data_IF_906838218916
#
_entry.id   IF_906838218916
#
_cell.length_a   1.000
_cell.length_b   1.000
_cell.length_c   1.000
_cell.angle_alpha   90.00
_cell.angle_beta   90.00
_cell.angle_gamma   90.00
#
_symmetry.space_group_name_H-M   'P 1'
#
loop_
_entity.id
_entity.type
_entity.pdbx_description
1 polymer ?
#
# COMPACT_ATOMS: atom_id res chain seq x y z
N UNK A 1 -8.32 19.29 -12.23
CA UNK A 1 -8.55 20.44 -13.35
C UNK A 1 -7.69 20.68 -14.65
N UNK A 2 -6.60 20.05 -14.93
CA UNK A 2 -6.68 20.17 -16.08
C UNK A 2 -6.92 18.58 -17.09
N UNK A 3 -6.79 17.43 -16.22
CA UNK A 3 -7.59 16.31 -16.25
C UNK A 3 -8.83 16.26 -16.76
N UNK A 4 -9.52 17.02 -15.68
CA UNK A 4 -10.76 17.14 -15.89
C UNK A 4 -11.83 17.82 -17.02
N UNK A 5 -10.95 18.83 -17.31
CA UNK A 5 -11.02 19.84 -18.20
C UNK A 5 -10.81 18.79 -19.89
N UNK A 6 -10.06 18.16 -20.08
CA UNK A 6 -10.00 17.17 -21.14
C UNK A 6 -10.84 16.11 -21.15
N UNK A 7 -10.93 15.79 -20.61
CA UNK A 7 -12.21 14.96 -20.32
C UNK A 7 -13.48 15.08 -20.42
N UNK A 8 -13.84 16.71 -20.28
CA UNK A 8 -15.11 17.49 -20.43
C UNK A 8 -14.95 17.70 -21.93
N UNK A 9 -13.95 18.40 -22.59
CA UNK A 9 -13.77 18.54 -24.00
C UNK A 9 -13.82 17.14 -24.78
N UNK A 10 -13.37 16.20 -24.48
CA UNK A 10 -13.80 14.85 -24.93
C UNK A 10 -14.77 14.29 -25.21
N UNK A 11 -15.35 14.51 -23.70
CA UNK A 11 -17.24 14.06 -23.69
C UNK A 11 -18.05 14.90 -24.75
N UNK A 12 -17.58 16.56 -25.05
CA UNK A 12 -17.86 17.66 -25.98
C UNK A 12 -18.18 17.29 -28.06
N UNK A 13 -17.18 15.72 -27.48
CA UNK A 13 -16.61 15.23 -28.71
C UNK A 13 -15.82 16.53 -29.63
N UNK A 14 -14.66 17.29 -29.05
CA UNK A 14 -13.82 18.33 -30.05
C UNK A 14 -12.78 17.54 -29.61
N UNK A 15 -12.25 17.73 -31.02
CA UNK A 15 -10.85 17.11 -31.00
C UNK A 15 -10.15 18.48 -30.28
N UNK A 16 -8.84 17.99 -29.25
CA UNK A 16 -7.51 18.22 -29.34
C UNK A 16 -6.34 18.16 -29.49
N UNK A 17 -5.80 19.06 -29.28
CA UNK A 17 -4.35 19.15 -29.68
C UNK A 17 -3.21 20.23 -28.95
N UNK A 18 -2.77 19.50 -28.12
CA UNK A 18 -1.52 19.45 -26.90
C UNK A 18 0.18 19.69 -27.60
N UNK A 19 0.61 21.38 -27.98
CA UNK A 19 1.76 21.05 -28.67
C UNK A 19 2.63 22.06 -27.49
N UNK A 20 4.30 21.63 -27.27
CA UNK A 20 4.94 22.17 -26.40
C UNK A 20 5.86 23.10 -27.02
N UNK A 21 5.50 24.12 -26.69
CA UNK A 21 6.38 25.38 -27.17
C UNK A 21 7.61 25.65 -26.34
N UNK A 22 8.84 26.18 -26.90
CA UNK A 22 9.83 25.94 -25.87
C UNK A 22 10.07 27.60 -25.70
N UNK A 23 10.52 28.02 -24.45
CA UNK A 23 10.73 29.00 -23.94
C UNK A 23 11.34 30.26 -24.63
N UNK A 24 11.02 31.64 -24.26
CA UNK A 24 12.29 32.70 -24.75
C UNK A 24 12.21 32.54 -26.61
N UNK A 25 10.81 32.35 -27.17
CA UNK A 25 11.55 31.71 -28.58
C UNK A 25 10.65 32.72 -29.33
N UNK A 26 10.34 33.99 -28.83
CA UNK A 26 9.84 35.63 -29.75
C UNK A 26 8.48 35.33 -30.24
N UNK A 27 7.92 34.01 -29.79
CA UNK A 27 6.58 33.59 -30.25
C UNK A 27 5.57 34.42 -29.06
N UNK A 28 4.94 35.50 -29.82
CA UNK A 28 3.91 36.28 -28.63
C UNK A 28 3.30 35.89 -27.92
N UNK A 29 2.24 35.05 -28.61
CA UNK A 29 1.10 33.52 -28.06
C UNK A 29 1.93 33.70 -26.42
N UNK A 30 2.58 33.09 -26.44
CA UNK A 30 3.80 32.49 -25.09
C UNK A 30 4.42 33.13 -24.32
N UNK A 31 5.26 34.07 -24.89
CA UNK A 31 5.38 35.25 -24.20
C UNK A 31 4.30 36.09 -23.50
N UNK A 32 3.25 36.33 -23.93
CA UNK A 32 2.37 36.54 -23.27
C UNK A 32 1.63 35.78 -22.14
N UNK A 33 1.30 34.95 -22.49
CA UNK A 33 1.02 33.74 -21.59
C UNK A 33 1.76 33.78 -19.81
N UNK A 34 3.48 33.46 -20.51
CA UNK A 34 4.05 33.88 -19.38
C UNK A 34 4.05 34.88 -18.60
N UNK A 35 4.05 36.24 -19.60
CA UNK A 35 3.76 37.42 -18.93
C UNK A 35 2.56 37.82 -17.88
N UNK A 36 1.57 37.01 -18.38
CA UNK A 36 0.34 36.69 -17.28
C UNK A 36 0.20 35.80 -16.52
N UNK A 37 1.35 34.82 -16.36
CA UNK A 37 0.90 34.02 -15.74
C UNK A 37 1.99 34.25 -14.29
N UNK A 38 3.22 35.14 -14.30
CA UNK A 38 4.30 36.02 -13.59
C UNK A 38 3.29 37.01 -13.16
N UNK A 39 2.57 37.81 -13.83
CA UNK A 39 1.75 39.11 -13.46
C UNK A 39 0.80 38.65 -12.01
N UNK A 40 -0.23 37.06 -12.78
CA UNK A 40 -1.45 36.14 -11.87
C UNK A 40 -0.36 35.89 -10.28
N UNK A 41 1.23 35.64 -9.91
CA UNK A 41 1.07 35.93 -9.15
C UNK A 41 1.42 36.53 -7.60
N UNK A 42 1.44 38.12 -7.90
CA UNK A 42 1.59 39.05 -7.41
C UNK A 42 -0.04 39.94 -7.36
N UNK A 43 -0.68 39.65 -8.75
CA UNK A 43 -1.76 41.03 -9.00
C UNK A 43 -3.28 39.90 -9.30
N UNK A 44 -3.07 38.50 -9.29
CA UNK A 44 -3.82 37.55 -9.69
C UNK A 44 -5.42 37.15 -8.45
N UNK A 45 -5.60 36.70 -8.57
CA UNK A 45 -7.08 36.25 -7.90
C UNK A 45 -6.60 34.83 -7.30
N UNK A 46 -6.88 34.94 -5.90
CA UNK A 46 -6.58 33.20 -5.54
C UNK A 46 -7.94 32.63 -5.63
N UNK A 47 -7.73 31.80 -6.97
CA UNK A 47 -8.97 30.82 -7.13
C UNK A 47 -9.27 29.58 -6.13
N UNK A 48 -10.55 30.10 -5.19
CA UNK A 48 -10.95 29.02 -4.03
C UNK A 48 -11.42 27.80 -4.75
N UNK A 49 -10.83 27.49 -5.58
CA UNK A 49 -11.04 25.71 -6.09
C UNK A 49 -9.81 25.39 -5.84
N UNK A 50 -9.53 24.43 -4.58
CA UNK A 50 -8.25 23.46 -4.47
C UNK A 50 -8.38 22.91 -5.58
N UNK A 51 -6.72 22.69 -6.24
CA UNK A 51 -6.53 21.70 -6.78
C UNK A 51 -6.93 20.10 -6.54
N UNK A 52 -7.22 19.12 -7.38
CA UNK A 52 -7.44 17.89 -7.17
C UNK A 52 -6.34 17.79 -6.53
N UNK A 53 -6.52 16.64 -5.61
CA UNK A 53 -4.99 15.83 -5.14
C UNK A 53 -4.92 14.81 -5.81
N UNK A 54 -5.58 14.37 -6.59
CA UNK A 54 -5.46 13.67 -8.13
C UNK A 54 -4.33 13.74 -8.90
N UNK A 55 -4.70 15.03 -8.92
CA UNK A 55 -3.41 15.61 -9.83
C UNK A 55 -1.98 15.77 -9.57
N UNK A 56 -1.94 16.32 -8.52
CA UNK A 56 -0.76 16.73 -8.01
C UNK A 56 -0.23 15.18 -7.19
N UNK A 57 -1.11 14.41 -6.49
CA UNK A 57 -0.15 12.74 -6.57
C UNK A 57 -0.28 11.99 -7.18
N UNK A 58 -0.71 11.54 -8.39
CA UNK A 58 -0.61 10.83 -9.24
C UNK A 58 0.33 10.04 -10.00
N UNK A 59 1.58 10.79 -9.93
CA UNK A 59 3.22 10.32 -10.23
C UNK A 59 3.73 9.82 -8.83
N UNK A 60 3.72 11.00 -7.88
CA UNK A 60 4.31 10.29 -6.94
C UNK A 60 3.54 9.21 -6.36
N UNK A 61 2.03 8.83 -6.29
CA UNK A 61 1.89 7.41 -6.04
C UNK A 61 1.85 6.24 -6.74
N UNK A 62 2.01 6.61 -8.43
CA UNK A 62 2.50 5.32 -8.77
C UNK A 62 3.95 5.41 -8.29
N UNK A 63 5.28 6.13 -8.40
CA UNK A 63 6.36 5.72 -7.92
C UNK A 63 6.19 5.13 -6.77
N UNK A 64 5.84 5.75 -5.54
CA UNK A 64 5.79 4.57 -4.62
C UNK A 64 5.12 3.63 -4.56
N UNK A 65 4.12 3.32 -5.46
CA UNK A 65 3.64 1.81 -5.23
C UNK A 65 5.05 1.07 -6.10
N UNK A 66 5.62 1.16 -6.86
CA UNK A 66 6.61 0.82 -7.72
C UNK A 66 8.11 -0.01 -6.91
N UNK A 67 8.22 1.44 -6.23
CA UNK A 67 9.35 1.13 -5.11
C UNK A 67 8.83 0.43 -4.63
N UNK A 68 8.14 0.13 -3.43
CA UNK A 68 7.50 -0.21 -2.44
C UNK A 68 7.21 -1.71 -2.56
N UNK A 69 6.94 -2.12 -3.83
CA UNK A 69 6.70 -3.26 -4.82
C UNK A 69 8.03 -3.83 -4.47
N UNK A 70 8.91 -3.05 -5.38
CA UNK A 70 10.37 -3.43 -5.10
C UNK A 70 11.21 -4.25 -3.94
N UNK A 71 10.65 -3.01 -3.47
CA UNK A 71 11.71 -3.24 -1.97
C UNK A 71 10.83 -4.75 -1.08
N UNK A 72 9.59 -4.84 -1.55
CA UNK A 72 9.00 -5.22 -0.45
C UNK A 72 9.13 -6.99 -1.26
N UNK A 73 8.87 -7.28 -2.88
CA UNK A 73 9.98 -8.52 -3.53
C UNK A 73 10.94 -8.63 -3.32
N UNK A 74 11.90 -7.86 -3.17
CA UNK A 74 12.75 -8.24 -2.39
C UNK A 74 13.54 -8.69 -0.87
N UNK A 75 12.87 -8.51 -0.10
CA UNK A 75 12.14 -8.89 1.10
C UNK A 75 11.94 -10.23 1.05
N UNK A 76 10.80 -10.45 0.24
CA UNK A 76 10.16 -11.69 0.02
C UNK A 76 11.10 -12.48 -0.40
N UNK A 77 12.38 -12.72 -1.23
CA UNK A 77 13.24 -13.36 -1.25
C UNK A 77 13.61 -14.11 0.23
N UNK A 78 13.78 -13.20 0.92
CA UNK A 78 14.39 -13.84 1.94
C UNK A 78 13.15 -14.11 3.38
N UNK A 79 12.28 -13.66 3.71
CA UNK A 79 11.33 -13.48 4.50
C UNK A 79 9.77 -13.47 3.64
N UNK A 80 8.82 -14.77 4.20
CA UNK A 80 7.90 -14.92 3.49
C UNK A 80 7.83 -15.47 1.52
N UNK A 81 8.46 -16.12 1.11
CA UNK A 81 8.83 -16.45 0.13
C UNK A 81 7.49 -17.06 -0.55
N UNK A 82 7.10 -17.92 0.17
CA UNK A 82 5.77 -18.60 0.14
C UNK A 82 4.61 -17.81 -0.30
N UNK A 83 5.01 -16.72 0.46
CA UNK A 83 3.35 -15.57 0.64
C UNK A 83 3.50 -14.87 -0.92
N UNK A 84 4.97 -14.61 -1.20
CA UNK A 84 5.16 -13.72 -2.36
C UNK A 84 5.02 -14.41 -3.42
N UNK A 85 5.33 -15.61 -3.62
CA UNK A 85 5.21 -16.78 -4.48
C UNK A 85 3.85 -17.02 -4.98
N UNK A 86 2.93 -17.12 -4.21
CA UNK A 86 1.51 -17.18 -4.74
C UNK A 86 0.46 -16.03 -4.62
N UNK A 87 0.94 -14.54 -3.96
CA UNK A 87 0.16 -13.52 -3.51
C UNK A 87 0.52 -12.66 -4.17
N UNK A 88 1.26 -11.95 -5.47
CA UNK A 88 2.24 -11.03 -5.53
C UNK A 88 1.68 -9.45 -5.57
N UNK A 89 0.03 -9.69 -5.73
CA UNK A 89 -0.59 -8.30 -5.37
C UNK A 89 0.05 -6.95 -4.77
N UNK A 90 0.69 -6.58 -4.60
CA UNK A 90 0.51 -5.10 -4.04
C UNK A 90 0.27 -3.86 -4.15
N UNK A 91 -0.68 -4.05 -3.83
CA UNK A 91 -2.04 -3.10 -3.93
C UNK A 91 -2.01 -2.03 -2.94
N UNK A 92 -2.40 -0.94 -3.02
CA UNK A 92 -2.72 -0.19 -2.19
C UNK A 92 -3.96 0.21 -0.73
N UNK A 93 -5.29 -1.11 -1.18
CA UNK A 93 -5.98 -1.42 -0.92
C UNK A 93 -5.87 -2.95 -0.35
N UNK A 94 -6.15 -3.54 0.78
CA UNK A 94 -6.20 -5.08 1.07
C UNK A 94 -6.61 -5.57 -0.28
N UNK A 95 -6.62 -7.02 -0.24
CA UNK A 95 -6.86 -8.02 -1.20
C UNK A 95 -8.75 -8.09 -0.78
N UNK A 96 -8.99 -7.53 0.73
CA UNK A 96 -10.28 -8.00 1.10
C UNK A 96 -11.06 -6.58 1.18
N UNK A 97 -10.31 -5.37 0.93
CA UNK A 97 -10.84 -4.11 0.73
C UNK A 97 -12.58 -4.16 0.04
N UNK A 98 -13.00 -4.77 -0.84
CA UNK A 98 -14.45 -4.86 -1.43
C UNK A 98 -14.91 -6.28 -0.64
N UNK A 99 -14.47 -6.76 0.41
CA UNK A 99 -15.44 -8.14 0.74
C UNK A 99 -16.06 -7.56 1.99
N UNK A 100 -17.00 -7.99 1.85
CA UNK A 100 -17.96 -8.09 3.70
C UNK A 100 -17.40 -8.70 4.95
N UNK A 101 -16.11 -9.05 5.46
CA UNK A 101 -15.75 -10.26 6.21
C UNK A 101 -15.50 -9.45 7.45
N UNK A 102 -15.98 -10.77 8.33
CA UNK A 102 -15.70 -10.40 9.20
C UNK A 102 -14.11 -10.21 9.91
N UNK A 103 -13.82 -9.71 11.27
CA UNK A 103 -12.18 -9.50 11.20
C UNK A 103 -11.93 -10.93 11.59
N UNK A 104 -12.34 -11.83 11.80
CA UNK A 104 -11.92 -12.98 12.19
C UNK A 104 -11.49 -13.63 11.50
N UNK A 105 -12.61 -14.09 9.89
CA UNK A 105 -12.12 -14.96 8.63
C UNK A 105 -11.27 -13.84 8.16
N UNK A 106 -10.89 -12.12 8.09
CA UNK A 106 -9.85 -11.63 7.48
C UNK A 106 -8.66 -12.36 8.29
N UNK A 107 -8.46 -12.27 9.61
CA UNK A 107 -7.41 -12.99 10.58
C UNK A 107 -6.74 -14.57 9.95
N UNK A 108 -8.14 -14.92 10.02
CA UNK A 108 -7.98 -16.66 9.31
C UNK A 108 -7.25 -16.73 8.34
N UNK A 109 -7.50 -16.30 6.93
CA UNK A 109 -7.52 -15.90 6.04
C UNK A 109 -5.75 -15.44 5.56
N UNK A 110 -5.43 -14.31 6.77
CA UNK A 110 -4.07 -14.30 6.74
C UNK A 110 -2.95 -15.17 7.31
N UNK A 111 -3.72 -15.54 8.53
CA UNK A 111 -2.74 -16.69 8.98
C UNK A 111 -2.37 -17.96 7.61
N UNK A 112 -3.37 -18.30 7.17
CA UNK A 112 -3.63 -19.48 5.82
C UNK A 112 -2.67 -18.79 5.16
N UNK A 113 -2.66 -17.60 4.17
CA UNK A 113 -1.80 -16.90 3.05
C UNK A 113 -0.59 -16.85 3.74
N UNK A 114 0.08 -16.25 4.81
CA UNK A 114 1.86 -16.22 5.74
C UNK A 114 2.12 -18.15 6.17
N UNK A 115 1.05 -19.09 5.62
CA UNK A 115 1.17 -20.27 6.01
C UNK A 115 1.60 -20.48 7.87
N UNK A 116 0.85 -19.75 8.67
CA UNK A 116 1.01 -19.40 9.63
C UNK A 116 -0.26 -20.62 10.25
N UNK A 117 0.40 -21.89 10.34
CA UNK A 117 -0.25 -22.62 11.02
C UNK A 117 0.01 -23.16 12.47
N UNK A 118 -0.12 -22.81 13.73
CA UNK A 118 0.20 -23.23 14.93
C UNK A 118 1.28 -24.00 14.85
N UNK A 119 1.30 -25.72 14.86
CA UNK A 119 1.99 -26.19 15.06
C UNK A 119 2.93 -26.13 13.90
N UNK A 120 2.80 -26.62 12.99
CA UNK A 120 3.85 -25.95 11.67
C UNK A 120 4.73 -24.68 11.95
N UNK A 121 4.63 -23.92 12.24
CA UNK A 121 4.73 -22.17 12.67
C UNK A 121 5.54 -22.58 13.78
N UNK A 122 5.18 -23.48 14.95
CA UNK A 122 6.22 -23.74 16.06
C UNK A 122 7.64 -24.81 16.10
N UNK A 123 7.00 -25.63 14.68
CA UNK A 123 8.24 -26.54 14.31
C UNK A 123 9.10 -25.87 13.63
N UNK A 124 9.00 -24.86 12.68
CA UNK A 124 10.15 -23.85 12.30
C UNK A 124 10.49 -23.30 12.88
N UNK A 125 10.23 -22.95 14.05
CA UNK A 125 11.00 -21.73 14.75
C UNK A 125 11.37 -22.75 15.75
N UNK A 126 11.70 -23.88 15.78
CA UNK A 126 11.88 -25.33 16.72
C UNK A 126 11.53 -25.22 18.19
N UNK A 127 10.61 -24.60 18.52
CA UNK A 127 9.59 -24.61 19.74
C UNK A 127 8.77 -26.46 20.10
N UNK A 128 8.84 -27.19 18.87
CA UNK A 128 7.98 -28.28 18.63
C UNK A 128 8.58 -29.36 17.93
N UNK A 129 8.81 -30.60 18.44
CA UNK A 129 10.28 -31.28 17.50
C UNK A 129 9.31 -32.01 16.52
N UNK A 130 8.07 -32.09 16.45
CA UNK A 130 6.95 -32.58 15.16
C UNK A 130 5.69 -31.69 15.24
N UNK A 131 5.25 -30.93 14.09
CA UNK A 131 4.23 -30.26 13.88
C UNK A 131 2.79 -31.01 13.75
N UNK A 132 2.61 -32.58 13.84
CA UNK A 132 1.65 -33.60 14.00
C UNK A 132 1.41 -33.53 15.09
N UNK A 133 2.18 -33.32 16.45
CA UNK A 133 1.68 -33.84 17.93
C UNK A 133 1.30 -32.56 17.87
N UNK A 134 -0.23 -32.07 18.44
CA UNK A 134 -0.62 -31.27 19.13
C UNK A 134 -0.80 -31.70 20.59
N UNK A 135 0.80 -31.19 21.28
CA UNK A 135 0.77 -31.32 22.59
C UNK A 135 1.14 -29.68 23.44
N UNK A 136 0.22 -28.89 22.84
CA UNK A 136 0.25 -27.56 22.90
C UNK A 136 -1.18 -26.95 23.89
N UNK A 137 -1.05 -27.99 25.00
CA UNK A 137 -2.02 -27.52 26.20
C UNK A 137 -1.67 -28.54 27.48
N UNK A 138 -0.47 -28.16 28.20
CA UNK A 138 -0.41 -27.90 29.86
C UNK A 138 0.87 -27.44 30.66
N UNK A 139 1.98 -26.54 30.04
CA UNK A 139 2.62 -26.39 30.62
C UNK A 139 2.78 -24.71 31.29
N UNK A 140 1.76 -24.10 31.70
CA UNK A 140 1.41 -23.36 32.92
C UNK A 140 0.13 -23.20 33.69
N UNK A 141 0.07 -24.91 34.52
CA UNK A 141 0.02 -24.28 36.50
C UNK A 141 0.18 -25.45 36.92
N UNK A 142 1.67 -26.03 37.21
CA UNK A 142 2.08 -26.40 38.46
C UNK A 142 3.67 -26.11 38.82
N UNK A 143 3.61 -24.32 39.84
CA UNK A 143 4.35 -24.78 40.34
C UNK A 143 3.79 -23.90 41.53
N UNK A 144 3.26 -24.01 42.31
CA UNK A 144 2.93 -23.72 44.20
C UNK A 144 2.54 -24.55 44.90
N UNK A 145 2.64 -25.59 45.31
CA UNK A 145 2.07 -26.18 46.64
C UNK A 145 2.83 -27.71 46.89
N UNK A 146 3.81 -27.67 47.69
CA UNK A 146 4.68 -28.77 48.49
C UNK A 146 6.15 -28.39 49.08
N UNK A 147 5.63 -27.38 49.67
CA UNK A 147 7.06 -27.17 50.93
C UNK A 147 6.19 -28.12 51.74
N UNK A 148 7.34 -29.28 52.56
CA UNK A 148 6.98 -29.13 54.14
C UNK A 148 5.95 -30.46 54.40
N UNK A 149 6.72 -31.81 54.45
CA UNK A 149 6.72 -32.81 54.81
C UNK A 149 7.48 -33.78 55.65
N UNK A 150 8.51 -33.36 56.37
CA UNK A 150 9.28 -33.91 56.85
C UNK A 150 8.79 -35.20 57.91
N UNK A 151 9.54 -36.49 57.45
CA UNK A 151 9.34 -37.51 58.13
C UNK A 151 9.86 -37.63 59.31
N UNK A 152 8.89 -38.49 60.86
CA UNK A 152 9.75 -39.05 61.86
C UNK A 152 11.18 -39.17 62.48
#
# INVERSE_FOLDING_TARGET
MIKQKLLDIQSANLENHIVWIPDHSGILGNETADHLAKRAITHGQLLRRPLSHTDLFSILRTEFIADSSKFLKNQGRRKGHKYFLNFEELCLKPWFHKLNLSRESIVTCCRIRSNHALNHSLHRCNLIQDPRLAYAVSLRRTQITSSGAASS
#
